data_IF_116854559270
#
_entry.id   IF_116854559270
#
_cell.length_a   1.000
_cell.length_b   1.000
_cell.length_c   1.000
_cell.angle_alpha   90.00
_cell.angle_beta   90.00
_cell.angle_gamma   90.00
#
_symmetry.space_group_name_H-M   'P 1'
#
loop_
_entity.id
_entity.type
_entity.pdbx_description
1 polymer ?
#
# COMPACT_ATOMS: atom_id res chain seq x y z
N UNK A 1 -4.95 9.48 25.93
CA UNK A 1 -3.40 8.95 25.52
C UNK A 1 -3.48 8.56 23.40
N UNK A 2 -2.55 8.54 22.98
CA UNK A 2 -2.52 8.05 21.43
C UNK A 2 -2.83 6.88 21.73
N UNK A 3 -3.83 6.18 20.83
CA UNK A 3 -4.23 4.54 20.41
C UNK A 3 -2.91 4.44 19.48
N UNK A 4 -2.74 3.43 18.44
CA UNK A 4 -1.79 2.77 17.92
C UNK A 4 -2.43 3.15 16.61
N UNK A 5 -3.98 3.62 16.25
CA UNK A 5 -3.99 4.22 14.97
C UNK A 5 -3.60 5.86 14.82
N UNK A 6 -3.98 6.60 16.31
CA UNK A 6 -3.14 7.94 16.09
C UNK A 6 -1.80 7.90 15.53
N UNK A 7 -0.75 7.17 16.14
CA UNK A 7 0.23 6.86 16.03
C UNK A 7 0.37 7.00 14.37
N UNK A 8 0.16 5.86 13.61
CA UNK A 8 -0.13 6.09 12.34
C UNK A 8 -0.95 7.12 11.45
N UNK A 9 -2.20 7.39 11.78
CA UNK A 9 -2.80 8.88 11.34
C UNK A 9 -1.35 10.01 11.29
N UNK A 10 -0.50 10.19 11.97
CA UNK A 10 0.63 11.09 12.34
C UNK A 10 1.93 10.73 11.57
N UNK A 11 2.30 9.73 10.32
CA UNK A 11 2.78 9.42 9.50
C UNK A 11 3.06 10.88 8.43
N UNK A 12 4.03 11.08 8.04
CA UNK A 12 4.11 12.12 6.71
C UNK A 12 4.41 11.30 5.76
N UNK A 13 5.27 11.02 5.70
CA UNK A 13 6.22 10.02 4.29
C UNK A 13 5.69 8.60 4.74
N UNK A 14 6.01 7.72 3.92
CA UNK A 14 6.02 6.16 3.71
C UNK A 14 6.96 5.69 5.14
N UNK A 15 8.41 6.05 4.67
CA UNK A 15 9.24 5.92 5.65
C UNK A 15 8.84 6.00 7.52
N UNK A 16 8.80 7.16 7.45
CA UNK A 16 7.60 7.61 8.54
C UNK A 16 6.61 6.18 9.23
N UNK A 17 5.45 5.99 7.87
CA UNK A 17 4.89 5.33 8.78
C UNK A 17 5.40 3.86 8.61
N UNK A 18 6.26 2.95 8.23
CA UNK A 18 6.91 1.99 7.84
C UNK A 18 7.47 2.04 9.53
N UNK A 19 8.27 2.93 9.23
CA UNK A 19 8.94 2.82 11.23
C UNK A 19 7.72 2.91 11.96
N UNK A 20 7.08 3.79 12.19
CA UNK A 20 5.70 3.47 13.10
C UNK A 20 4.80 2.52 13.47
N UNK A 21 4.74 1.67 12.16
CA UNK A 21 4.56 0.08 12.50
C UNK A 21 5.83 -0.82 12.50
N UNK A 22 6.92 -0.60 12.25
CA UNK A 22 7.82 -1.70 13.19
C UNK A 22 8.30 -1.05 15.07
N UNK A 23 8.32 0.00 15.01
CA UNK A 23 8.19 0.74 16.47
C UNK A 23 6.95 0.07 17.22
N UNK A 24 5.97 0.20 16.62
CA UNK A 24 4.30 -0.64 17.27
C UNK A 24 4.59 -2.65 17.27
N UNK A 25 5.17 -2.88 16.38
CA UNK A 25 5.36 -4.19 16.59
C UNK A 25 6.16 -4.65 17.83
N UNK A 26 7.99 -3.53 17.55
CA UNK A 26 8.48 -3.79 18.92
C UNK A 26 7.90 -3.41 20.22
N UNK A 27 7.52 -2.58 20.35
CA UNK A 27 6.42 -2.11 21.66
C UNK A 27 5.36 -3.56 22.23
N UNK A 28 5.03 -4.41 21.13
CA UNK A 28 4.18 -5.47 21.88
C UNK A 28 5.21 -6.31 22.33
N UNK A 29 6.39 -7.00 21.02
CA UNK A 29 7.29 -7.97 21.42
C UNK A 29 8.08 -8.21 23.05
N UNK A 30 7.86 -6.34 23.49
CA UNK A 30 8.93 -6.33 24.37
C UNK A 30 8.04 -7.08 26.23
N UNK A 31 6.86 -7.01 25.78
CA UNK A 31 5.91 -7.54 26.68
C UNK A 31 5.72 -8.96 27.04
N UNK A 32 6.04 -10.11 25.77
CA UNK A 32 5.95 -11.06 25.73
C UNK A 32 7.50 -12.19 26.56
N UNK A 33 8.10 -11.13 26.47
CA UNK A 33 9.51 -11.55 27.18
C UNK A 33 9.84 -12.23 28.87
N UNK A 34 8.16 -12.02 29.21
CA UNK A 34 8.17 -11.46 30.60
C UNK A 34 7.51 -12.94 31.81
N UNK A 35 7.02 -13.97 31.09
CA UNK A 35 6.83 -15.34 32.23
C UNK A 35 6.61 -16.31 30.98
N UNK A 36 8.00 -17.55 31.91
CA UNK A 36 7.54 -18.86 31.00
C UNK A 36 6.07 -19.52 31.31
N UNK A 37 6.30 -20.73 30.90
CA UNK A 37 5.21 -21.81 30.96
C UNK A 37 3.61 -21.35 31.36
N UNK A 38 2.59 -22.24 30.47
CA UNK A 38 2.35 -23.66 30.00
C UNK A 38 0.55 -23.02 30.10
N UNK A 39 -0.43 -22.23 29.76
CA UNK A 39 -1.60 -22.54 29.52
C UNK A 39 -2.01 -22.15 28.51
N UNK A 40 -2.65 -22.86 27.99
CA UNK A 40 -3.40 -22.48 26.39
C UNK A 40 -4.99 -21.88 26.76
N UNK A 41 -5.02 -20.37 26.91
CA UNK A 41 -6.07 -19.75 27.37
C UNK A 41 -6.23 -19.26 25.28
N UNK A 42 -7.63 -20.05 25.61
CA UNK A 42 -9.26 -20.06 24.53
C UNK A 42 -9.03 -18.16 24.01
N UNK A 43 -9.15 -17.80 22.89
CA UNK A 43 -9.22 -15.88 22.69
C UNK A 43 -10.73 -16.03 23.16
N UNK A 44 -11.08 -15.06 24.13
CA UNK A 44 -12.35 -14.60 24.55
C UNK A 44 -12.28 -13.17 23.60
N UNK A 45 -13.01 -12.44 23.23
CA UNK A 45 -13.06 -11.02 22.86
C UNK A 45 -13.49 -9.59 23.57
N UNK A 46 -12.08 -9.35 24.43
CA UNK A 46 -12.26 -8.20 25.43
C UNK A 46 -11.63 -7.09 24.07
N UNK A 47 -11.93 -5.90 24.87
CA UNK A 47 -11.74 -5.01 23.81
C UNK A 47 -10.03 -4.44 24.11
N UNK A 48 -9.30 -4.62 22.60
CA UNK A 48 -8.46 -4.35 22.64
C UNK A 48 -7.78 -2.76 23.34
N UNK A 49 -7.75 -2.51 24.38
CA UNK A 49 -7.74 -0.97 24.96
C UNK A 49 -6.66 -1.11 26.21
N UNK A 50 -5.65 -0.93 26.47
CA UNK A 50 -4.66 -0.24 27.07
C UNK A 50 -3.70 -1.63 27.86
N UNK A 51 -2.59 -1.68 27.49
CA UNK A 51 -1.33 -1.37 28.40
C UNK A 51 -0.23 -1.70 27.93
N UNK A 52 0.46 -0.61 27.22
CA UNK A 52 1.81 -0.52 27.95
C UNK A 52 1.87 0.96 28.38
N UNK A 53 2.30 1.30 29.76
CA UNK A 53 1.93 2.90 30.04
C UNK A 53 2.42 3.63 28.58
N UNK A 54 1.55 4.17 28.06
CA UNK A 54 1.97 5.59 27.39
C UNK A 54 2.73 6.53 28.54
N UNK A 55 3.92 7.42 27.36
CA UNK A 55 4.79 8.19 28.08
C UNK A 55 3.91 8.87 29.06
N UNK A 56 3.89 9.36 30.62
CA UNK A 56 3.13 9.78 31.65
C UNK A 56 2.80 11.44 30.87
N UNK A 57 1.47 11.80 30.69
CA UNK A 57 1.13 13.17 30.20
C UNK A 57 1.85 14.04 31.13
N UNK A 58 2.79 14.37 30.75
CA UNK A 58 3.82 15.41 31.22
C UNK A 58 3.33 16.86 32.00
N UNK A 59 3.92 17.59 32.54
CA UNK A 59 3.69 18.99 32.68
C UNK A 59 3.12 19.92 31.98
N UNK A 60 1.74 20.80 32.26
CA UNK A 60 0.84 21.28 31.27
C UNK A 60 2.58 21.94 30.47
N UNK A 61 2.02 22.52 29.30
CA UNK A 61 2.84 22.83 28.52
C UNK A 61 3.23 24.48 28.89
N UNK A 62 4.77 24.72 29.11
CA UNK A 62 5.51 25.71 29.82
C UNK A 62 6.37 26.74 28.76
N UNK A 63 6.54 27.57 28.73
CA UNK A 63 7.22 28.32 27.84
C UNK A 63 8.88 28.15 27.50
N UNK A 64 9.66 27.26 28.98
CA UNK A 64 10.48 26.44 28.19
C UNK A 64 10.23 24.93 28.76
N UNK A 65 8.83 24.48 28.61
CA UNK A 65 9.07 22.82 27.92
C UNK A 65 7.71 22.99 27.42
N UNK A 66 7.33 22.99 26.09
CA UNK A 66 6.28 22.25 25.00
C UNK A 66 6.60 21.08 24.92
N UNK A 67 4.98 20.74 24.23
CA UNK A 67 4.92 19.94 23.59
C UNK A 67 5.31 19.35 22.06
N UNK A 68 5.93 18.12 22.18
CA UNK A 68 6.55 17.48 21.28
C UNK A 68 5.72 17.77 19.85
N UNK A 69 7.35 18.48 18.69
CA UNK A 69 6.57 18.84 17.51
C UNK A 69 5.86 18.10 16.38
N UNK A 70 6.27 16.61 16.58
CA UNK A 70 5.47 15.75 15.95
C UNK A 70 4.14 15.49 16.14
N UNK A 71 3.73 15.01 17.58
CA UNK A 71 2.71 14.14 18.28
C UNK A 71 1.67 15.84 18.53
N UNK A 72 1.96 16.62 19.23
CA UNK A 72 1.72 17.76 20.03
C UNK A 72 0.62 17.10 21.28
N UNK A 73 1.14 15.39 21.44
CA UNK A 73 0.40 15.36 23.13
C UNK A 73 1.51 15.34 24.29
N UNK A 74 2.37 14.27 23.70
CA UNK A 74 3.36 14.02 24.53
C UNK A 74 4.32 15.40 24.95
N UNK A 75 5.25 15.21 26.16
CA UNK A 75 6.20 16.00 26.54
C UNK A 75 7.72 15.89 26.05
N UNK A 76 7.94 16.85 25.58
CA UNK A 76 9.91 16.87 24.64
C UNK A 76 10.81 15.69 25.57
N UNK A 77 11.66 14.79 25.25
CA UNK A 77 12.33 14.58 25.93
C UNK A 77 13.32 15.36 27.28
N UNK A 78 13.15 14.97 28.03
CA UNK A 78 13.85 15.64 28.91
C UNK A 78 15.09 15.86 29.55
N UNK A 79 15.80 15.01 28.13
CA UNK A 79 16.96 14.25 28.52
C UNK A 79 17.72 15.34 28.05
N UNK A 80 17.61 16.52 27.18
CA UNK A 80 18.26 17.44 26.47
C UNK A 80 17.42 18.28 26.30
N UNK A 81 17.76 20.09 26.78
CA UNK A 81 17.77 21.18 26.63
C UNK A 81 16.52 21.18 25.39
N UNK A 82 17.28 21.02 24.35
CA UNK A 82 16.84 21.13 23.04
C UNK A 82 16.01 20.34 22.12
N UNK A 83 15.57 19.15 22.88
CA UNK A 83 14.57 18.45 22.58
C UNK A 83 13.55 18.70 21.98
N UNK A 84 13.28 18.76 20.46
CA UNK A 84 11.86 18.63 19.66
C UNK A 84 10.79 17.71 20.13
N UNK A 85 11.20 16.58 20.25
CA UNK A 85 10.42 15.46 20.41
C UNK A 85 10.43 14.51 21.16
N UNK A 86 9.28 14.00 21.43
CA UNK A 86 9.02 13.04 22.86
C UNK A 86 9.90 11.75 22.26
N UNK A 87 10.68 10.75 23.53
CA UNK A 87 11.18 9.58 22.97
C UNK A 87 10.53 8.82 21.94
N UNK A 88 9.46 8.67 22.08
CA UNK A 88 8.38 7.68 21.15
C UNK A 88 8.42 8.27 19.40
N UNK A 89 8.21 9.54 19.29
CA UNK A 89 8.59 10.51 18.11
C UNK A 89 9.77 10.52 17.88
N UNK A 90 11.06 10.73 18.17
CA UNK A 90 11.93 10.84 18.43
C UNK A 90 12.62 8.96 17.65
N UNK A 91 12.61 8.00 17.99
CA UNK A 91 12.47 6.27 17.67
C UNK A 91 11.99 6.60 16.28
N UNK A 92 10.74 6.73 16.57
CA UNK A 92 10.21 6.64 15.26
C UNK A 92 10.77 7.72 13.85
N UNK A 93 10.99 8.66 14.02
CA UNK A 93 12.27 9.60 13.21
C UNK A 93 13.51 9.10 12.92
N UNK A 94 14.07 8.78 13.99
CA UNK A 94 14.96 7.93 13.27
C UNK A 94 15.34 6.35 12.72
N UNK A 95 14.49 5.61 13.28
CA UNK A 95 13.58 4.69 12.08
C UNK A 95 13.82 5.01 10.60
N UNK A 96 12.84 5.76 10.51
CA UNK A 96 12.37 6.45 9.55
C UNK A 96 12.97 6.46 8.07
N UNK A 97 14.54 7.53 8.88
CA UNK A 97 16.00 7.31 8.50
C UNK A 97 16.52 6.35 7.47
N UNK A 98 16.55 5.17 8.52
CA UNK A 98 16.75 3.79 7.62
C UNK A 98 16.08 2.85 7.23
N UNK A 99 14.95 3.16 7.07
CA UNK A 99 14.12 2.50 6.26
C UNK A 99 13.40 3.11 4.86
N UNK A 100 13.96 4.15 5.06
CA UNK A 100 13.77 5.65 3.68
C UNK A 100 13.78 5.04 2.58
N UNK A 101 14.74 4.21 1.75
CA UNK A 101 15.31 3.63 0.81
C UNK A 101 13.74 2.20 0.53
N UNK A 102 14.06 1.56 1.79
CA UNK A 102 12.74 0.50 1.42
C UNK A 102 11.33 1.05 1.12
N UNK A 103 11.14 1.69 2.03
CA UNK A 103 9.88 2.80 1.47
C UNK A 103 9.26 3.35 0.61
N UNK A 104 10.33 3.60 -0.23
CA UNK A 104 10.75 4.42 -1.71
C UNK A 104 9.58 3.52 -2.87
N UNK A 105 9.96 2.47 -2.20
CA UNK A 105 9.29 1.08 -3.14
C UNK A 105 8.09 0.49 -2.69
N UNK A 106 7.89 0.73 -1.30
CA UNK A 106 6.72 0.29 -0.84
C UNK A 106 5.26 0.65 -1.27
N UNK A 107 4.43 -0.30 -1.26
CA UNK A 107 3.31 0.33 -1.09
C UNK A 107 2.40 -0.29 0.20
N UNK A 108 0.96 0.44 -0.03
CA UNK A 108 0.22 0.48 1.47
C UNK A 108 -1.05 -0.21 1.02
N UNK A 109 -1.51 -1.31 1.53
CA UNK A 109 -3.00 -1.76 1.43
C UNK A 109 -3.74 -1.53 2.71
N UNK A 110 -4.65 -0.70 2.71
CA UNK A 110 -5.51 -0.96 3.51
C UNK A 110 -6.74 -1.78 3.21
N UNK A 111 -6.94 -2.45 4.32
CA UNK A 111 -7.81 -3.75 3.60
C UNK A 111 -9.27 -3.84 4.84
N UNK A 112 -10.52 -3.51 4.48
CA UNK A 112 -11.34 -3.53 5.21
C UNK A 112 -12.60 -5.11 4.58
N UNK A 113 -12.42 -6.48 5.40
CA UNK A 113 -12.62 -7.50 4.87
C UNK A 113 -13.66 -8.48 6.02
N UNK A 114 -14.14 -8.95 5.37
CA UNK A 114 -15.69 -9.85 6.05
C UNK A 114 -14.63 -10.69 7.36
N UNK A 115 -13.63 -11.29 6.88
CA UNK A 115 -12.76 -11.66 7.67
C UNK A 115 -11.30 -11.69 7.88
N UNK A 116 -10.48 -11.34 8.81
CA UNK A 116 -9.03 -11.36 8.37
C UNK A 116 -8.00 -12.59 7.65
N UNK A 117 -7.64 -12.52 7.16
CA UNK A 117 -6.56 -13.51 6.47
C UNK A 117 -5.95 -14.21 7.55
N UNK A 118 -5.99 -15.61 7.48
CA UNK A 118 -4.72 -16.45 8.66
C UNK A 118 -3.90 -16.09 9.16
N UNK A 119 -2.99 -16.16 8.20
CA UNK A 119 -1.99 -15.34 7.98
C UNK A 119 -1.16 -13.62 8.78
N UNK A 120 -2.91 -13.06 8.89
CA UNK A 120 -2.50 -11.65 9.54
C UNK A 120 -3.01 -11.78 11.00
N UNK A 121 -3.90 -13.19 11.62
CA UNK A 121 -4.51 -13.51 12.67
C UNK A 121 -3.40 -13.58 13.79
N UNK A 122 -1.97 -14.24 13.35
CA UNK A 122 -1.40 -14.47 14.41
C UNK A 122 0.26 -13.83 14.34
N UNK A 123 1.36 -14.38 15.17
CA UNK A 123 2.59 -13.60 14.34
C UNK A 123 3.48 -14.54 13.89
N UNK A 124 2.67 -14.34 12.67
CA UNK A 124 3.77 -15.39 11.73
C UNK A 124 4.88 -14.04 11.42
N UNK A 125 6.16 -14.66 11.34
CA UNK A 125 7.28 -14.40 10.99
C UNK A 125 7.18 -13.54 9.58
N UNK A 126 7.10 -11.93 9.15
CA UNK A 126 6.84 -11.38 8.63
C UNK A 126 7.93 -11.75 7.48
N UNK A 127 9.06 -12.13 7.80
CA UNK A 127 10.03 -12.59 6.96
C UNK A 127 9.68 -13.57 5.85
N UNK A 128 9.41 -14.08 6.44
CA UNK A 128 8.59 -15.78 5.20
C UNK A 128 7.49 -15.32 4.92
N UNK A 129 6.54 -13.69 4.52
CA UNK A 129 5.65 -13.20 3.88
C UNK A 129 6.16 -12.40 2.65
N UNK A 130 5.18 -11.85 2.04
CA UNK A 130 5.70 -10.68 1.35
C UNK A 130 5.12 -9.45 1.90
N UNK A 131 4.80 -9.40 3.16
CA UNK A 131 4.72 -7.77 3.61
C UNK A 131 6.05 -7.57 4.64
N UNK A 132 5.82 -6.06 4.42
CA UNK A 132 7.20 -5.65 5.17
C UNK A 132 6.74 -5.49 6.40
N UNK A 133 5.33 -5.08 6.93
CA UNK A 133 4.93 -4.37 8.04
C UNK A 133 3.54 -4.64 8.08
N UNK A 134 2.46 -4.73 9.05
CA UNK A 134 1.19 -5.23 9.28
C UNK A 134 0.54 -4.86 10.47
N UNK A 135 -0.41 -3.84 10.34
CA UNK A 135 -1.03 -3.52 11.35
C UNK A 135 -2.43 -4.14 11.38
N UNK A 136 -3.04 -5.24 12.70
CA UNK A 136 -4.36 -5.29 12.85
C UNK A 136 -4.68 -4.35 13.39
N UNK A 137 -6.12 -3.22 13.06
CA UNK A 137 -6.73 -2.68 13.94
C UNK A 137 -7.92 -3.11 14.72
N UNK A 138 -8.71 -4.09 14.26
CA UNK A 138 -9.81 -5.22 14.39
C UNK A 138 -10.06 -6.43 13.84
N UNK A 139 -11.38 -6.83 13.98
CA UNK A 139 -11.29 -8.21 13.20
C UNK A 139 -11.57 -8.20 11.50
N UNK A 140 -12.03 -7.09 11.31
CA UNK A 140 -12.28 -6.53 10.08
C UNK A 140 -11.12 -5.33 9.27
N UNK A 141 -10.49 -4.85 9.39
CA UNK A 141 -9.78 -3.61 9.28
C UNK A 141 -7.99 -4.30 9.67
N UNK A 142 -7.42 -4.17 8.53
CA UNK A 142 -5.89 -4.30 8.42
C UNK A 142 -5.41 -2.62 7.67
N UNK A 143 -4.38 -2.73 7.70
CA UNK A 143 -3.25 -2.09 7.07
C UNK A 143 -2.06 -2.66 6.75
N UNK A 144 -1.61 -3.14 5.75
CA UNK A 144 -0.26 -4.09 5.43
C UNK A 144 0.55 -3.01 4.58
N UNK A 145 1.85 -3.20 4.54
CA UNK A 145 2.89 -2.66 3.62
C UNK A 145 3.64 -3.57 3.24
N UNK A 146 4.11 -3.66 1.40
CA UNK A 146 4.65 -4.38 0.96
C UNK A 146 5.21 -3.89 -0.06
N UNK A 147 6.26 -4.44 -0.77
CA UNK A 147 7.48 -3.89 -2.04
C UNK A 147 6.23 -4.19 -2.72
N UNK A 148 6.22 -3.24 -3.79
CA UNK A 148 5.21 -3.09 -5.14
C UNK A 148 5.29 -4.09 -6.26
N UNK A 149 6.57 -4.97 -5.88
CA UNK A 149 7.10 -5.83 -7.08
C UNK A 149 6.21 -7.35 -6.15
N UNK A 150 5.35 -7.46 -5.20
CA UNK A 150 5.09 -8.28 -4.51
C UNK A 150 3.76 -8.55 -4.60
N UNK A 151 2.94 -7.14 -5.31
CA UNK A 151 1.49 -7.27 -5.18
C UNK A 151 0.87 -8.51 -6.01
N UNK A 152 1.00 -8.27 -7.03
CA UNK A 152 0.86 -9.90 -7.80
C UNK A 152 0.83 -11.06 -6.77
N UNK A 153 1.45 -11.59 -6.64
CA UNK A 153 2.03 -12.61 -5.81
C UNK A 153 1.28 -12.43 -4.45
N UNK A 154 0.98 -11.74 -3.29
CA UNK A 154 0.40 -11.56 -2.36
C UNK A 154 -1.02 -11.31 -2.26
N UNK A 155 -1.52 -10.89 -3.89
CA UNK A 155 -3.10 -11.02 -4.32
C UNK A 155 -3.50 -12.26 -4.72
N UNK A 156 -2.44 -12.86 -5.35
CA UNK A 156 -2.82 -14.36 -5.92
C UNK A 156 -3.10 -15.19 -4.58
N UNK A 157 -1.82 -14.85 -3.36
CA UNK A 157 -1.84 -16.11 -2.47
C UNK A 157 -3.12 -15.90 -1.76
N UNK A 158 -3.68 -14.29 -1.58
CA UNK A 158 -4.94 -14.17 -0.91
C UNK A 158 -6.22 -14.61 -1.61
N UNK A 159 -6.07 -14.80 -3.03
CA UNK A 159 -7.30 -15.45 -3.93
C UNK A 159 -6.85 -17.15 -3.85
N UNK A 160 -5.82 -17.56 -3.52
CA UNK A 160 -5.93 -18.67 -3.56
C UNK A 160 -6.12 -19.13 -2.21
N UNK A 161 -6.06 -18.76 -0.97
CA UNK A 161 -6.00 -19.37 0.21
C UNK A 161 -7.39 -19.07 0.88
N UNK A 162 -7.79 -18.04 0.45
CA UNK A 162 -9.41 -17.02 1.26
C UNK A 162 -10.75 -17.28 -0.10
N UNK A 163 -10.02 -17.62 -1.27
CA UNK A 163 -10.90 -18.16 -2.03
C UNK A 163 -12.09 -17.01 -2.52
N UNK A 164 -13.08 -16.86 -2.46
CA UNK A 164 -14.82 -15.87 -2.47
C UNK A 164 -14.79 -15.92 -1.37
N UNK A 165 -14.71 -16.51 0.07
CA UNK A 165 -14.85 -16.08 1.03
C UNK A 165 -14.46 -14.58 1.75
N UNK A 166 -13.34 -14.60 0.73
CA UNK A 166 -13.03 -13.06 1.75
C UNK A 166 -13.70 -12.07 0.43
N UNK A 167 -14.30 -11.56 1.58
CA UNK A 167 -15.15 -10.19 0.49
C UNK A 167 -14.39 -8.52 1.36
N UNK A 168 -15.02 -8.07 0.40
CA UNK A 168 -14.99 -6.35 0.97
C UNK A 168 -13.87 -5.48 0.24
N UNK A 169 -12.90 -4.81 0.77
CA UNK A 169 -12.42 -3.60 -0.10
C UNK A 169 -10.82 -3.60 0.32
N UNK A 170 -10.37 -3.87 -0.79
CA UNK A 170 -8.75 -3.39 -0.20
C UNK A 170 -8.08 -2.62 -1.47
N UNK A 171 -7.94 -1.35 -0.52
CA UNK A 171 -7.22 -0.41 -1.19
C UNK A 171 -5.90 -0.06 -0.80
N UNK A 172 -5.23 -0.12 -2.30
CA UNK A 172 -4.21 0.08 -2.89
C UNK A 172 -3.31 1.43 -3.20
N UNK A 173 -2.23 1.88 -2.24
CA UNK A 173 -1.85 3.36 -2.81
C UNK A 173 -0.23 3.24 -2.74
N UNK A 174 0.56 4.14 -3.54
CA UNK A 174 2.14 4.02 -2.91
C UNK A 174 2.28 4.96 -2.27
N UNK A 175 3.55 4.77 -1.66
CA UNK A 175 3.93 5.44 -0.62
C UNK A 175 4.23 7.00 -1.13
N UNK A 176 4.10 8.05 -0.23
CA UNK A 176 4.53 9.56 -0.54
C UNK A 176 6.14 9.38 0.17
N UNK A 177 7.05 10.62 -0.36
CA UNK A 177 8.01 11.20 0.13
C UNK A 177 7.24 12.61 0.84
N UNK A 178 6.30 13.04 1.31
CA UNK A 178 5.86 13.70 2.21
C UNK A 178 6.19 15.09 1.41
N UNK A 179 5.79 15.26 0.26
CA UNK A 179 5.86 16.56 -0.18
C UNK A 179 4.54 17.35 -0.59
N UNK A 180 3.84 16.67 -1.54
CA UNK A 180 2.31 16.76 -1.86
C UNK A 180 1.30 15.93 -1.17
N UNK A 181 1.53 14.98 -0.39
CA UNK A 181 0.52 14.50 0.10
C UNK A 181 1.33 14.00 1.87
N UNK A 182 0.54 13.75 3.29
CA UNK A 182 0.67 13.15 3.87
C UNK A 182 0.36 11.76 4.03
N UNK A 183 1.29 10.87 4.15
CA UNK A 183 0.85 9.63 4.78
C UNK A 183 -0.53 8.88 5.14
N UNK A 184 -0.64 10.28 6.49
CA UNK A 184 -1.38 10.06 7.64
C UNK A 184 -2.73 10.38 7.39
N UNK A 185 -2.68 11.42 6.41
CA UNK A 185 -3.88 12.02 5.35
C UNK A 185 -4.79 10.73 4.16
N UNK A 186 -4.20 10.40 3.62
CA UNK A 186 -3.86 9.28 2.80
C UNK A 186 -4.84 8.39 3.58
N UNK A 187 -4.35 7.60 5.00
CA UNK A 187 -4.93 6.67 5.53
C UNK A 187 -6.32 7.22 5.83
N UNK A 188 -6.19 8.47 6.28
CA UNK A 188 -7.81 8.86 7.03
C UNK A 188 -8.71 8.82 5.75
N UNK A 189 -8.72 9.09 4.75
CA UNK A 189 -9.28 9.51 3.33
C UNK A 189 -9.57 7.82 2.78
N UNK A 190 -8.60 6.78 3.06
CA UNK A 190 -8.61 5.57 2.35
C UNK A 190 -10.07 4.99 3.11
N UNK A 191 -9.95 5.30 5.11
CA UNK A 191 -10.74 4.68 5.65
C UNK A 191 -12.27 5.43 6.03
N UNK A 192 -12.14 6.75 5.25
CA UNK A 192 -13.27 7.59 5.23
C UNK A 192 -13.88 6.90 3.83
N UNK A 193 -13.38 6.47 2.44
CA UNK A 193 -13.94 6.20 1.80
C UNK A 193 -14.53 4.38 1.61
N UNK A 194 -14.09 3.89 2.58
CA UNK A 194 -14.59 2.70 2.83
C UNK A 194 -15.61 2.39 2.52
N UNK A 195 -16.49 2.83 3.76
CA UNK A 195 -17.99 3.39 3.62
C UNK A 195 -18.94 2.95 2.66
N UNK A 196 -18.27 3.07 1.22
CA UNK A 196 -18.99 3.23 0.25
C UNK A 196 -19.46 2.36 -0.44
N UNK A 197 -18.64 1.22 -0.09
CA UNK A 197 -18.30 0.07 -0.58
C UNK A 197 -19.06 -1.21 0.48
N UNK A 198 -20.24 -1.96 -0.82
CA UNK A 198 -20.85 -3.50 -0.24
C UNK A 198 -19.78 -4.41 0.09
N UNK A 199 -19.92 -5.39 1.12
CA UNK A 199 -18.90 -6.74 1.34
C UNK A 199 -19.47 -7.88 0.38
N UNK A 200 -20.46 -7.57 -0.66
CA UNK A 200 -20.69 -8.43 -1.44
C UNK A 200 -19.63 -9.55 -2.32
N UNK A 201 -18.36 -8.79 -2.64
CA UNK A 201 -17.38 -9.60 -3.15
C UNK A 201 -15.87 -8.67 -3.09
N UNK A 202 -14.30 -9.16 -3.25
CA UNK A 202 -13.42 -8.45 -2.81
C UNK A 202 -12.65 -8.12 -4.02
N UNK A 203 -13.15 -6.32 -3.68
CA UNK A 203 -12.86 -5.40 -4.85
C UNK A 203 -11.91 -4.91 -4.40
N UNK A 204 -10.67 -4.65 -5.43
CA UNK A 204 -9.43 -3.74 -5.54
C UNK A 204 -9.74 -2.76 -6.39
N UNK A 205 -9.34 -1.66 -4.89
CA UNK A 205 -9.30 -0.21 -5.08
C UNK A 205 -7.89 0.24 -5.74
N UNK A 206 -7.01 -0.11 -6.81
CA UNK A 206 -5.94 0.48 -6.97
C UNK A 206 -5.72 2.47 -7.23
N UNK A 207 -5.22 2.74 -6.24
CA UNK A 207 -4.54 4.28 -7.10
C UNK A 207 -2.30 3.93 -7.57
N UNK A 208 -2.47 4.47 -8.78
CA UNK A 208 -0.73 4.25 -9.40
C UNK A 208 -0.49 5.77 -9.05
N UNK A 209 -1.28 6.41 -8.16
CA UNK A 209 -0.68 7.79 -7.29
C UNK A 209 -1.12 7.98 -6.19
N UNK A 210 -0.39 8.54 -5.06
CA UNK A 210 -1.36 9.04 -3.58
C UNK A 210 -2.23 9.93 -4.41
N UNK A 211 -2.06 11.32 -4.92
CA UNK A 211 -2.78 12.42 -5.20
C UNK A 211 -4.35 11.68 -5.69
N UNK A 212 -4.47 10.35 -6.53
CA UNK A 212 -5.88 9.86 -6.35
C UNK A 212 -6.85 9.97 -6.02
N UNK A 213 -6.10 9.25 -4.76
CA UNK A 213 -6.93 9.59 -3.68
C UNK A 213 -8.14 10.29 -2.94
N UNK A 214 -7.94 11.65 -3.32
CA UNK A 214 -8.12 13.03 -3.02
C UNK A 214 -9.87 12.90 -4.03
N UNK A 215 -8.84 12.82 -5.36
CA UNK A 215 -10.35 12.82 -6.28
C UNK A 215 -11.30 11.30 -6.93
N UNK A 216 -11.35 10.50 -6.26
CA UNK A 216 -11.43 9.62 -6.59
C UNK A 216 -12.80 8.79 -7.24
N UNK A 217 -13.52 9.66 -7.42
CA UNK A 217 -14.43 9.83 -8.34
C UNK A 217 -14.18 10.10 -10.05
N UNK A 218 -13.29 11.01 -9.97
CA UNK A 218 -12.85 10.97 -11.33
C UNK A 218 -12.51 9.70 -11.91
N UNK A 219 -11.74 8.87 -11.04
CA UNK A 219 -10.95 7.62 -11.77
C UNK A 219 -11.94 6.55 -11.93
N UNK A 220 -13.47 6.49 -11.09
CA UNK A 220 -13.82 5.72 -11.02
C UNK A 220 -14.88 5.27 -12.31
N UNK A 221 -15.54 6.87 -12.46
CA UNK A 221 -15.83 7.02 -13.79
C UNK A 221 -15.25 7.09 -14.82
N UNK A 222 -14.20 6.87 -14.63
CA UNK A 222 -13.25 6.35 -15.84
C UNK A 222 -13.16 4.77 -15.94
N UNK A 223 -13.36 4.26 -15.03
CA UNK A 223 -13.52 2.36 -14.95
C UNK A 223 -12.43 2.10 -14.63
N UNK A 224 -10.89 2.80 -14.04
CA UNK A 224 -9.58 2.45 -14.18
C UNK A 224 -9.53 2.35 -12.84
N UNK A 225 -9.83 2.81 -11.69
CA UNK A 225 -9.55 2.34 -10.49
C UNK A 225 -10.29 1.18 -9.07
N UNK A 226 -11.31 0.97 -9.37
CA UNK A 226 -11.99 -0.08 -8.76
C UNK A 226 -12.08 -1.62 -9.49
N UNK A 227 -11.53 -2.29 -9.24
CA UNK A 227 -11.92 -3.95 -9.73
C UNK A 227 -12.24 -4.98 -9.00
N UNK A 228 -12.63 -6.27 -9.53
CA UNK A 228 -12.81 -7.23 -8.83
C UNK A 228 -11.40 -8.33 -8.65
N UNK A 229 -11.18 -8.68 -8.01
CA UNK A 229 -9.67 -9.80 -6.98
C UNK A 229 -9.73 -10.05 -8.72
N UNK A 230 -10.51 -10.84 -9.51
CA UNK A 230 -9.81 -11.57 -10.75
C UNK A 230 -9.77 -11.11 -11.94
N UNK A 231 -10.29 -9.81 -11.51
CA UNK A 231 -10.33 -8.61 -12.82
C UNK A 231 -8.52 -8.05 -12.93
N UNK A 232 -8.71 -7.84 -11.76
CA UNK A 232 -7.07 -6.93 -11.44
C UNK A 232 -6.15 -7.95 -11.54
N UNK A 233 -5.73 -8.95 -11.47
CA UNK A 233 -5.23 -10.29 -11.31
C UNK A 233 -4.56 -10.51 -12.76
N UNK A 234 -5.68 -10.44 -13.59
CA UNK A 234 -5.80 -10.57 -15.22
C UNK A 234 -5.01 -9.43 -15.55
N UNK A 235 -5.54 -8.08 -15.23
CA UNK A 235 -4.41 -6.85 -15.59
C UNK A 235 -3.19 -6.88 -15.35
N UNK A 236 -2.55 -7.47 -13.82
CA UNK A 236 -1.43 -7.66 -13.28
C UNK A 236 -0.66 -8.71 -14.16
N UNK A 237 -1.63 -9.58 -14.82
CA UNK A 237 -0.71 -10.54 -15.48
C UNK A 237 -0.45 -10.17 -17.08
N UNK A 238 -1.57 -9.63 -17.53
CA UNK A 238 -1.53 -8.65 -19.15
C UNK A 238 -0.07 -7.67 -18.58
N UNK A 239 0.16 -6.92 -17.95
CA UNK A 239 1.15 -6.11 -17.43
C UNK A 239 2.36 -6.90 -17.83
N UNK A 240 2.43 -7.93 -16.67
CA UNK A 240 3.49 -9.18 -16.86
C UNK A 240 4.02 -9.37 -18.46
N UNK A 241 2.77 -9.81 -19.18
CA UNK A 241 3.38 -10.53 -20.62
C UNK A 241 3.35 -9.05 -21.43
N UNK A 242 3.13 -8.16 -21.19
CA UNK A 242 3.32 -6.68 -21.95
C UNK A 242 4.89 -5.94 -21.64
N UNK A 243 5.31 -6.21 -20.48
CA UNK A 243 6.46 -6.09 -19.50
C UNK A 243 7.52 -7.20 -20.31
N UNK A 244 7.27 -8.31 -20.20
CA UNK A 244 8.17 -9.44 -20.97
C UNK A 244 8.06 -9.32 -22.54
N UNK A 245 7.49 -9.09 -23.15
CA UNK A 245 7.23 -9.42 -24.53
C UNK A 245 7.40 -7.69 -25.36
N UNK A 246 7.73 -6.77 -25.21
CA UNK A 246 8.50 -5.34 -25.29
C UNK A 246 8.99 -4.64 -24.52
N UNK A 247 10.26 -4.23 -25.41
CA UNK A 247 11.62 -3.34 -24.84
C UNK A 247 11.09 -2.39 -24.16
N UNK A 248 11.56 -1.49 -23.25
CA UNK A 248 11.30 -0.27 -23.08
C UNK A 248 10.97 0.94 -24.02
N UNK A 249 11.88 1.00 -25.11
CA UNK A 249 11.51 2.01 -25.69
C UNK A 249 10.38 1.77 -27.13
N UNK A 250 9.84 -0.04 -27.03
CA UNK A 250 9.08 -0.30 -27.90
C UNK A 250 7.40 0.40 -27.50
N UNK A 251 8.10 0.49 -25.92
CA UNK A 251 6.67 0.44 -24.85
C UNK A 251 6.76 2.13 -25.04
N UNK A 252 7.40 2.52 -25.15
CA UNK A 252 7.56 4.20 -24.98
C UNK A 252 6.79 4.34 -26.96
N UNK A 253 7.43 3.50 -27.46
CA UNK A 253 6.56 4.81 -28.72
C UNK A 253 5.16 3.93 -28.83
N UNK A 254 4.87 3.00 -28.44
CA UNK A 254 3.70 2.12 -28.59
C UNK A 254 2.60 2.97 -27.40
N UNK A 255 3.00 3.68 -26.75
CA UNK A 255 2.22 4.81 -25.61
C UNK A 255 2.18 6.14 -26.15
N UNK A 256 2.96 6.69 -27.21
CA UNK A 256 3.13 7.93 -27.94
C UNK A 256 1.86 7.56 -28.80
N UNK A 257 1.80 6.45 -29.87
CA UNK A 257 1.04 6.19 -30.44
C UNK A 257 -0.72 6.03 -30.21
N UNK A 258 -0.74 5.39 -29.12
CA UNK A 258 -2.24 4.88 -28.37
C UNK A 258 -2.74 6.74 -27.89
N UNK A 259 -1.73 7.33 -27.49
CA UNK A 259 -2.02 8.89 -27.47
C UNK A 259 -2.62 9.88 -28.14
N UNK A 260 -1.28 10.07 -28.95
CA UNK A 260 -1.59 10.87 -30.21
C UNK A 260 -2.66 10.66 -30.77
N UNK A 261 -3.16 11.93 -31.21
CA UNK A 261 -4.48 12.01 -31.61
C UNK A 261 -4.61 12.33 -33.58
N UNK A 262 -3.36 12.35 -33.76
CA UNK A 262 -3.18 12.54 -35.79
C UNK A 262 -3.35 10.87 -35.94
N UNK A 263 -4.76 11.13 -36.53
CA UNK A 263 -5.37 10.06 -37.53
C UNK A 263 -4.44 9.70 -38.82
N UNK A 264 -3.76 10.90 -39.27
CA UNK A 264 -3.51 11.20 -40.96
C UNK A 264 -2.22 9.83 -40.70
N UNK A 265 -1.17 9.94 -39.36
CA UNK A 265 0.06 9.40 -39.56
C UNK A 265 -0.02 8.32 -38.71
N UNK A 266 -1.10 7.67 -38.04
CA UNK A 266 -1.58 6.57 -36.96
C UNK A 266 -0.93 5.63 -37.91
N UNK A 267 -1.33 5.34 -39.13
CA UNK A 267 -1.51 4.02 -39.89
C UNK A 267 0.20 3.75 -40.36
N UNK A 268 0.87 4.79 -40.83
CA UNK A 268 1.93 4.65 -40.68
C UNK A 268 3.28 4.13 -39.76
N UNK A 269 2.61 5.08 -38.83
CA UNK A 269 3.47 4.39 -37.58
C UNK A 269 3.40 3.51 -37.42
N UNK A 270 2.07 2.90 -36.78
CA UNK A 270 1.63 1.50 -36.75
C UNK A 270 2.38 0.44 -37.35
N UNK A 271 2.37 0.45 -39.07
CA UNK A 271 2.98 -0.27 -39.85
C UNK A 271 4.49 -0.60 -39.51
N UNK A 272 4.97 0.92 -39.19
CA UNK A 272 7.10 0.77 -38.84
C UNK A 272 6.89 0.34 -37.48
N UNK A 273 5.91 0.73 -36.38
CA UNK A 273 6.02 -0.22 -34.90
C UNK A 273 5.87 -1.77 -35.20
N UNK A 274 5.40 -2.05 -35.81
CA UNK A 274 5.12 -3.71 -36.33
C UNK A 274 6.26 -4.32 -37.08
N UNK A 275 6.84 -3.25 -37.70
CA UNK A 275 8.32 -3.53 -38.57
C UNK A 275 9.47 -4.20 -37.75
N UNK A 276 8.67 -3.42 -36.34
CA UNK A 276 10.21 -3.26 -35.45
C UNK A 276 9.96 -4.75 -34.52
N UNK A 277 8.58 -5.12 -34.12
CA UNK A 277 8.59 -5.75 -32.94
C UNK A 277 8.58 -7.19 -33.63
N UNK A 278 8.65 -8.67 -32.55
CA UNK A 278 8.61 -9.95 -32.30
C UNK A 278 7.50 -10.47 -32.82
N UNK A 279 7.43 -11.51 -33.40
CA UNK A 279 6.01 -11.92 -33.70
C UNK A 279 5.33 -12.28 -32.81
N UNK A 280 5.32 -12.86 -31.34
CA UNK A 280 4.56 -12.87 -30.21
C UNK A 280 4.44 -11.83 -29.73
N UNK A 281 5.19 -10.80 -29.93
CA UNK A 281 4.45 -9.50 -29.29
C UNK A 281 3.47 -8.53 -30.11
N UNK A 282 3.80 -9.08 -31.85
CA UNK A 282 2.56 -8.60 -32.56
C UNK A 282 1.54 -9.38 -32.15
N UNK A 283 1.37 -11.03 -32.22
CA UNK A 283 0.37 -11.73 -31.65
C UNK A 283 -0.39 -11.40 -30.08
N UNK A 284 0.33 -11.00 -29.61
CA UNK A 284 -0.13 -10.70 -28.37
C UNK A 284 -1.08 -8.59 -28.33
N UNK A 285 -0.11 -7.76 -29.37
CA UNK A 285 -1.42 -6.79 -29.41
C UNK A 285 -2.34 -6.79 -30.32
N UNK A 286 -2.63 -7.69 -31.23
CA UNK A 286 -3.99 -8.00 -31.93
C UNK A 286 -4.47 -8.58 -31.11
N UNK A 287 -4.53 -9.89 -30.51
CA UNK A 287 -5.36 -10.65 -29.63
C UNK A 287 -6.29 -9.60 -28.44
N UNK A 288 -4.94 -8.65 -27.93
CA UNK A 288 -5.95 -7.82 -27.10
C UNK A 288 -6.48 -6.22 -27.67
N UNK A 289 -6.61 -6.64 -28.56
CA UNK A 289 -7.30 -5.23 -29.62
C UNK A 289 -6.76 -3.96 -28.98
N UNK A 290 -5.33 -3.80 -28.97
CA UNK A 290 -4.66 -2.34 -27.95
C UNK A 290 -5.46 -1.72 -28.55
N UNK A 291 -5.70 -0.80 -29.59
CA UNK A 291 -5.95 -0.14 -30.56
C UNK A 291 -7.28 0.54 -30.24
N UNK A 292 -8.13 -0.58 -29.57
CA UNK A 292 -9.48 0.34 -28.91
C UNK A 292 -9.69 0.23 -27.84
N UNK A 293 -8.22 0.23 -27.37
CA UNK A 293 -8.59 0.99 -25.92
C UNK A 293 -8.68 2.29 -25.69
N UNK A 294 -9.54 2.38 -24.51
CA UNK A 294 -9.67 4.01 -23.79
C UNK A 294 -8.12 4.59 -23.62
N UNK A 295 -8.04 5.24 -23.66
CA UNK A 295 -6.59 6.55 -23.18
C UNK A 295 -6.65 5.79 -21.48
N UNK A 296 -7.32 6.02 -20.64
CA UNK A 296 -7.03 5.50 -19.36
C UNK A 296 -7.04 4.08 -19.23
N UNK A 297 -7.09 3.24 -19.83
CA UNK A 297 -6.79 2.06 -19.98
C UNK A 297 -5.55 1.69 -20.43
N UNK A 298 -4.91 2.17 -21.19
CA UNK A 298 -3.76 2.70 -21.57
C UNK A 298 -2.97 2.87 -20.46
N UNK A 299 -2.84 3.83 -20.12
CA UNK A 299 -2.31 5.15 -18.72
C UNK A 299 -2.36 3.64 -17.65
N UNK A 300 -3.22 3.73 -17.22
CA UNK A 300 -3.26 1.90 -16.16
C UNK A 300 -1.99 1.27 -16.73
N UNK A 301 -1.97 0.70 -17.82
CA UNK A 301 -1.30 -0.69 -18.05
C UNK A 301 0.27 -0.49 -17.92
N UNK A 302 0.20 0.92 -18.45
CA UNK A 302 1.78 1.51 -18.18
C UNK A 302 2.32 1.48 -16.85
N UNK A 303 1.22 2.25 -15.39
CA UNK A 303 1.49 2.49 -14.50
C UNK A 303 1.64 0.84 -13.90
N UNK A 304 0.48 -0.23 -13.98
CA UNK A 304 0.81 -1.38 -13.50
C UNK A 304 2.66 -1.97 -13.92
N UNK A 305 3.09 -2.06 -15.17
CA UNK A 305 4.57 -2.52 -15.51
C UNK A 305 5.41 -1.84 -14.25
N UNK A 306 5.17 -0.94 -13.53
CA UNK A 306 5.80 -0.36 -12.85
C UNK A 306 5.46 -2.16 -11.44
N UNK A 307 4.49 -1.97 -11.34
CA UNK A 307 4.32 -3.23 -10.25
C UNK A 307 4.86 -4.51 -10.36
N UNK A 308 4.55 -4.99 -11.60
CA UNK A 308 4.86 -6.32 -11.97
C UNK A 308 6.39 -7.15 -12.47
N UNK A 309 6.91 -7.61 -11.81
CA UNK A 309 8.22 -8.87 -11.98
C UNK A 309 7.86 -9.10 -13.76
N UNK A 310 9.22 -9.82 -14.27
CA UNK A 310 9.68 -10.16 -15.89
C UNK A 310 8.57 -11.89 -15.64
N UNK A 311 8.34 -12.40 -16.66
CA UNK A 311 8.12 -14.01 -16.47
C UNK A 311 9.10 -14.74 -16.55
N UNK A 312 9.59 -14.96 -14.84
CA UNK A 312 10.39 -16.25 -14.99
C UNK A 312 10.53 -17.29 -15.66
N UNK A 313 11.31 -17.46 -17.06
CA UNK A 313 11.39 -18.45 -17.88
C UNK A 313 11.89 -19.50 -16.53
N UNK A 314 11.20 -20.54 -16.19
CA UNK A 314 11.89 -21.78 -15.60
C UNK A 314 12.32 -22.84 -17.06
#
# INVERSE_FOLDING_TARGET
MLNRFDWLRRARTGAELLATLQYLETDLAGEQGGKGAGEQQVFSPAPLLSRSPAPPLGSPPSALAGPCLRCWVYPRAATKPDARYCPACQAILEGAWRVREQSARAIVAWGFVTQLPQQMRGGVDLRDTHLTALYVHDEQHFLAMLRYRELQPWLQELALYHGGDLKGLLQVVPTTGGRDSHMGELLCRMVHNEARFPTDRLRIRFFASPHQVYDPQLYDRMGVLTFEVAEFLRMLDMAVVFRTLLLPDEQRILHELLINEDASQEQFYWGRLLGCLTREAKDMLNAWRIRQWQKPQVDLLYELVEYVGFYQSY
#
